data_IF_633544143886
#
_entry.id   IF_633544143886
#
_cell.length_a   1.000
_cell.length_b   1.000
_cell.length_c   1.000
_cell.angle_alpha   90.00
_cell.angle_beta   90.00
_cell.angle_gamma   90.00
#
_symmetry.space_group_name_H-M   'P 1'
#
loop_
_entity.id
_entity.type
_entity.pdbx_description
1 polymer ?
#
# COMPACT_ATOMS: atom_id res chain seq x y z
N UNK A 1 -12.90 -0.01 -8.36
CA UNK A 1 -11.61 -0.77 -8.06
C UNK A 1 -12.44 -1.84 -6.63
N UNK A 2 -11.15 -2.39 -6.47
CA UNK A 2 -11.24 -3.33 -4.77
C UNK A 2 -10.49 -4.66 -4.93
N UNK A 3 -9.87 -4.82 -3.90
CA UNK A 3 -9.03 -6.04 -3.50
C UNK A 3 -9.41 -6.98 -2.80
N UNK A 4 -8.76 -7.90 -2.58
CA UNK A 4 -8.58 -8.85 -1.77
C UNK A 4 -7.21 -8.71 -1.04
N UNK A 5 -6.84 -7.76 -0.05
CA UNK A 5 -5.79 -6.90 0.35
C UNK A 5 -5.46 -5.75 0.86
N UNK A 6 -4.93 -5.17 0.19
CA UNK A 6 -4.89 -3.69 0.17
C UNK A 6 -4.12 -2.98 -1.33
N UNK A 7 -4.65 -1.88 -1.92
CA UNK A 7 -4.57 -1.73 -3.21
C UNK A 7 -3.76 0.06 -3.20
N UNK A 8 -3.08 0.07 -4.10
CA UNK A 8 -2.98 1.69 -4.76
C UNK A 8 -2.77 1.75 -6.63
N UNK A 9 -3.48 2.61 -6.71
CA UNK A 9 -3.60 2.66 -8.63
C UNK A 9 -3.19 3.57 -8.56
N UNK A 10 -2.54 3.56 -10.33
CA UNK A 10 -1.97 5.32 -10.64
C UNK A 10 -2.50 5.03 -12.21
N UNK A 11 -2.70 5.99 -13.17
CA UNK A 11 -3.04 6.43 -14.35
C UNK A 11 -1.88 6.92 -14.88
N UNK A 12 -1.15 6.65 -15.83
CA UNK A 12 -0.30 7.35 -16.42
C UNK A 12 0.89 8.10 -15.79
N UNK A 13 1.22 7.51 -14.06
CA UNK A 13 2.37 7.41 -13.23
C UNK A 13 1.16 8.63 -12.28
N UNK A 14 0.22 9.11 -12.27
CA UNK A 14 -0.41 9.79 -11.32
C UNK A 14 -1.47 8.81 -10.53
N UNK A 15 -1.08 8.58 -9.14
CA UNK A 15 -1.99 7.91 -8.43
C UNK A 15 -3.46 8.54 -8.43
N UNK A 16 -4.58 7.57 -8.17
CA UNK A 16 -5.58 7.73 -8.42
C UNK A 16 -6.20 7.76 -7.18
N UNK A 17 -6.82 9.05 -6.89
CA UNK A 17 -7.75 8.82 -5.49
C UNK A 17 -6.90 9.68 -4.56
N UNK A 18 -7.43 9.67 -3.27
CA UNK A 18 -6.69 9.71 -1.73
C UNK A 18 -6.77 8.67 -0.72
N UNK A 19 -7.88 7.71 -0.78
CA UNK A 19 -7.66 7.10 -0.35
C UNK A 19 -6.22 5.84 -0.29
N UNK A 20 -6.34 6.02 1.73
CA UNK A 20 -4.93 5.21 1.86
C UNK A 20 -5.71 4.11 2.27
N UNK A 21 -4.74 2.76 2.17
CA UNK A 21 -5.29 1.69 2.37
C UNK A 21 -6.58 0.88 2.06
N UNK A 22 -6.85 1.37 0.73
CA UNK A 22 -8.29 0.69 0.18
C UNK A 22 -8.01 -0.74 -0.38
N UNK A 23 -8.84 -1.71 -0.42
CA UNK A 23 -10.55 -0.91 0.08
C UNK A 23 -10.54 -0.56 1.42
N UNK A 24 -10.07 -0.94 2.14
CA UNK A 24 -10.16 -1.29 3.96
C UNK A 24 -10.43 -2.33 3.98
N UNK A 25 -10.67 -2.56 5.44
CA UNK A 25 -10.94 -3.90 6.11
C UNK A 25 -12.52 -4.10 5.71
N UNK A 26 -12.86 -5.42 6.05
CA UNK A 26 -14.14 -5.81 5.89
C UNK A 26 -14.31 -7.51 6.13
N UNK A 27 -15.00 -7.91 6.24
CA UNK A 27 -15.35 -9.14 6.86
C UNK A 27 -15.37 -9.81 5.56
N UNK A 28 -14.51 -10.66 4.92
CA UNK A 28 -14.53 -10.86 3.61
C UNK A 28 -15.44 -12.56 3.49
N UNK A 29 -15.90 -13.11 4.14
CA UNK A 29 -16.56 -14.19 3.85
C UNK A 29 -18.16 -13.68 3.94
N UNK A 30 -18.37 -12.43 4.04
CA UNK A 30 -19.73 -12.06 3.90
C UNK A 30 -19.79 -10.39 2.71
N UNK A 31 -18.65 -9.51 2.36
CA UNK A 31 -18.43 -8.41 1.83
C UNK A 31 -16.85 -8.10 2.00
N UNK A 32 -16.69 -7.19 0.39
CA UNK A 32 -15.75 -6.51 -0.13
C UNK A 32 -15.68 -5.28 -0.27
N UNK A 33 -15.20 -3.98 0.39
CA UNK A 33 -15.76 -2.71 0.15
C UNK A 33 -15.09 -2.13 -1.24
N UNK A 34 -15.69 -1.40 -2.31
CA UNK A 34 -14.90 -1.21 -3.53
C UNK A 34 -14.94 0.68 -3.40
N UNK A 35 -14.36 1.57 -4.01
CA UNK A 35 -13.94 2.73 -4.35
C UNK A 35 -14.00 3.10 -6.03
N UNK A 36 -14.98 4.49 -6.27
CA UNK A 36 -15.24 4.92 -7.25
C UNK A 36 -14.17 6.16 -7.29
N UNK A 37 -13.35 6.21 -8.31
CA UNK A 37 -12.85 7.37 -8.78
C UNK A 37 -13.23 7.74 -10.35
N UNK A 38 -13.63 9.33 -10.15
CA UNK A 38 -13.38 9.79 -11.66
C UNK A 38 -11.96 10.42 -11.82
N UNK A 39 -11.35 10.19 -13.15
CA UNK A 39 -10.27 9.75 -13.75
C UNK A 39 -10.12 10.57 -15.00
N UNK A 40 -11.16 11.22 -15.41
CA UNK A 40 -11.32 11.55 -16.66
C UNK A 40 -9.89 12.70 -17.16
N UNK A 41 -9.65 13.06 -16.07
CA UNK A 41 -8.40 14.34 -16.03
C UNK A 41 -6.95 13.84 -15.82
N UNK A 42 -6.71 12.32 -15.74
CA UNK A 42 -5.45 11.69 -16.23
C UNK A 42 -5.71 10.58 -17.39
N UNK A 43 -6.62 10.77 -18.14
CA UNK A 43 -6.33 10.01 -19.36
C UNK A 43 -6.16 11.04 -20.32
N UNK A 44 -5.31 10.62 -21.62
CA UNK A 44 -4.67 11.16 -22.48
C UNK A 44 -5.19 10.13 -23.79
N UNK A 45 -5.18 11.41 -24.86
CA UNK A 45 -5.10 10.58 -26.14
C UNK A 45 -4.41 9.77 -26.35
N UNK A 46 -4.92 8.23 -27.02
CA UNK A 46 -3.64 7.60 -27.36
C UNK A 46 -3.30 6.43 -26.05
N UNK A 47 -2.49 6.08 -25.75
CA UNK A 47 -2.10 4.57 -25.21
C UNK A 47 -2.39 5.71 -23.84
N UNK A 48 -2.70 4.91 -22.80
CA UNK A 48 -2.84 4.74 -21.41
C UNK A 48 -2.30 3.60 -20.38
N UNK A 49 -1.55 3.59 -19.33
CA UNK A 49 -1.07 2.63 -18.58
C UNK A 49 -2.08 2.80 -16.97
N UNK A 50 -2.90 1.69 -16.78
CA UNK A 50 -2.85 1.66 -15.76
C UNK A 50 -2.34 1.04 -15.04
N UNK A 51 -1.70 0.89 -13.69
CA UNK A 51 -0.95 -0.01 -12.69
C UNK A 51 -1.32 0.19 -11.54
N UNK A 52 -1.63 -1.17 -10.56
CA UNK A 52 -2.58 -1.06 -9.63
C UNK A 52 -1.32 -1.70 -8.54
N UNK A 53 -0.72 -1.14 -7.45
CA UNK A 53 0.05 -2.13 -6.96
C UNK A 53 -1.02 -2.86 -5.42
N UNK A 54 -0.38 -3.78 -5.29
CA UNK A 54 -1.07 -5.18 -4.22
C UNK A 54 -0.60 -5.56 -3.02
N UNK A 55 -0.91 -4.78 -1.89
CA UNK A 55 -0.19 -5.57 -0.46
C UNK A 55 -1.18 -6.46 0.04
N UNK A 56 -0.75 -7.34 0.80
CA UNK A 56 -1.27 -8.49 1.45
C UNK A 56 -2.18 -8.14 2.29
N UNK A 57 -1.98 -6.64 3.43
CA UNK A 57 -3.43 -6.21 3.62
C UNK A 57 -3.82 -7.24 4.83
N UNK A 58 -4.72 -6.98 5.50
CA UNK A 58 -5.96 -7.72 6.56
C UNK A 58 -6.43 -9.03 5.69
N UNK A 59 -6.12 -9.44 4.64
CA UNK A 59 -6.81 -10.65 3.58
C UNK A 59 -5.39 -12.08 3.97
N UNK A 60 -4.53 -11.49 3.74
CA UNK A 60 -3.26 -12.67 3.70
C UNK A 60 -2.29 -11.80 4.32
N UNK A 61 -2.18 -10.62 5.10
CA UNK A 61 -1.18 -10.69 5.88
C UNK A 61 -1.41 -11.10 7.19
N UNK A 62 -0.48 -10.33 7.96
CA UNK A 62 -0.78 -10.82 9.74
C UNK A 62 -1.97 -10.20 10.22
N UNK A 63 -2.92 -10.51 10.80
CA UNK A 63 -4.37 -10.16 11.53
C UNK A 63 -4.40 -10.55 13.01
N UNK A 64 -4.61 -9.63 13.50
CA UNK A 64 -4.87 -9.75 14.97
C UNK A 64 -3.85 -10.17 15.90
N UNK A 65 -3.18 -10.02 17.44
CA UNK A 65 -2.41 -10.03 18.19
C UNK A 65 -2.41 -11.71 18.22
N UNK A 66 -2.36 -12.55 17.48
CA UNK A 66 -2.45 -14.42 17.78
C UNK A 66 -1.51 -14.63 17.08
N UNK A 67 -0.76 -14.01 16.10
CA UNK A 67 0.32 -13.97 15.03
C UNK A 67 0.09 -15.12 14.02
N UNK A 68 -1.54 -14.74 13.43
CA UNK A 68 -2.29 -15.86 12.45
C UNK A 68 -2.12 -14.60 11.38
N UNK A 69 -1.79 -15.12 9.83
CA UNK A 69 -1.31 -15.02 8.96
C UNK A 69 -2.21 -15.54 7.98
N UNK A 70 -2.62 -15.34 6.77
CA UNK A 70 -3.36 -16.00 5.40
C UNK A 70 -5.11 -16.47 6.15
N UNK A 71 -5.26 -15.62 6.93
CA UNK A 71 -6.63 -16.18 7.62
C UNK A 71 -8.11 -16.46 6.26
N UNK A 72 -8.10 -15.36 5.93
CA UNK A 72 -9.26 -15.26 4.62
C UNK A 72 -8.68 -15.74 2.88
N UNK A 73 -7.24 -16.20 2.90
CA UNK A 73 -6.32 -16.76 1.43
C UNK A 73 -4.91 -16.19 1.66
N UNK A 74 -4.35 -16.66 0.57
CA UNK A 74 -2.47 -17.09 0.26
C UNK A 74 -2.44 -15.87 -0.25
N UNK A 75 -3.07 -15.39 -1.12
CA UNK A 75 -2.74 -14.63 -2.20
C UNK A 75 -3.86 -13.21 -2.64
N UNK A 76 -2.90 -11.81 -2.56
CA UNK A 76 -3.67 -10.93 -2.43
C UNK A 76 -4.49 -11.07 -4.39
N UNK A 77 -5.83 -10.05 -4.77
CA UNK A 77 -6.40 -9.97 -5.85
C UNK A 77 -7.05 -8.88 -5.93
N UNK A 78 -6.64 -8.72 -7.31
CA UNK A 78 -7.34 -6.75 -7.81
C UNK A 78 -8.34 -7.38 -8.36
N UNK A 79 -9.58 -6.78 -8.71
CA UNK A 79 -10.77 -6.79 -9.72
C UNK A 79 -10.79 -4.76 -9.93
N UNK A 80 -11.22 -4.33 -11.24
CA UNK A 80 -11.85 -3.41 -11.44
C UNK A 80 -12.15 -3.28 -12.92
N UNK A 81 -12.71 -1.92 -12.79
CA UNK A 81 -13.60 -1.93 -13.95
C UNK A 81 -13.45 -0.40 -14.55
N UNK A 82 -13.00 -0.01 -15.87
CA UNK A 82 -13.19 1.68 -16.41
C UNK A 82 -14.23 1.46 -17.13
N UNK A 83 -15.23 2.44 -17.02
CA UNK A 83 -15.63 2.98 -17.70
C UNK A 83 -15.82 4.20 -18.44
N UNK A 84 -15.90 4.20 -19.86
CA UNK A 84 -15.17 5.06 -20.66
C UNK A 84 -16.68 5.22 -21.49
N UNK A 85 -16.67 6.85 -21.59
CA UNK A 85 -17.85 7.55 -22.20
C UNK A 85 -17.30 8.52 -23.05
N UNK A 86 -17.58 8.37 -24.30
CA UNK A 86 -17.19 9.04 -25.12
C UNK A 86 -18.05 9.94 -26.09
N UNK A 87 -18.16 9.98 -27.58
CA UNK A 87 -18.45 10.02 -28.65
C UNK A 87 -19.18 8.84 -29.42
N UNK A 88 -17.86 7.87 -29.75
CA UNK A 88 -18.40 6.50 -30.14
C UNK A 88 -19.50 5.65 -28.66
N UNK A 89 -19.59 6.30 -27.54
CA UNK A 89 -21.16 5.48 -26.60
C UNK A 89 -20.13 4.95 -25.55
N UNK A 90 -20.14 4.45 -25.03
CA UNK A 90 -20.07 3.55 -23.36
C UNK A 90 -19.04 2.25 -23.66
N UNK A 91 -18.25 2.42 -22.93
CA UNK A 91 -17.23 1.03 -22.82
C UNK A 91 -16.97 0.43 -21.80
N UNK A 92 -16.75 -0.23 -21.29
CA UNK A 92 -16.15 -1.05 -20.19
C UNK A 92 -15.05 -1.53 -20.17
N UNK A 93 -13.73 -1.43 -19.68
CA UNK A 93 -12.52 -2.13 -19.68
C UNK A 93 -11.95 -2.48 -18.41
N UNK A 94 -11.98 -4.12 -18.24
CA UNK A 94 -12.25 -4.81 -17.00
C UNK A 94 -10.84 -5.31 -16.50
N UNK A 95 -10.24 -5.82 -15.47
CA UNK A 95 -9.44 -6.56 -15.05
C UNK A 95 -9.50 -7.76 -15.71
N UNK A 96 -8.48 -8.68 -16.16
CA UNK A 96 -8.76 -10.25 -16.54
C UNK A 96 -7.61 -10.87 -17.12
N UNK A 97 -7.32 -11.14 -17.88
CA UNK A 97 -6.30 -12.32 -19.16
C UNK A 97 -4.86 -11.40 -19.26
N UNK A 98 -5.63 -10.13 -19.89
CA UNK A 98 -4.50 -9.32 -20.48
C UNK A 98 -3.81 -7.79 -19.55
N UNK A 99 -4.13 -8.56 -18.55
CA UNK A 99 -3.24 -7.80 -17.59
C UNK A 99 -1.78 -8.25 -17.42
N UNK A 100 -0.60 -7.75 -17.12
CA UNK A 100 0.53 -8.33 -17.03
C UNK A 100 0.44 -8.19 -15.73
N UNK A 101 1.54 -9.42 -15.25
CA UNK A 101 1.84 -9.44 -13.85
C UNK A 101 3.63 -8.61 -13.82
N UNK A 102 3.54 -7.57 -13.11
CA UNK A 102 4.92 -6.89 -12.87
C UNK A 102 5.63 -7.25 -11.57
N UNK A 103 6.81 -7.60 -11.61
CA UNK A 103 7.72 -7.23 -10.77
C UNK A 103 7.42 -6.34 -9.85
N UNK A 104 7.03 -6.46 -8.09
CA UNK A 104 6.80 -5.34 -7.38
C UNK A 104 7.73 -4.51 -6.86
N UNK A 105 8.46 -3.29 -6.58
CA UNK A 105 8.80 -2.72 -6.07
C UNK A 105 8.86 -3.24 -4.25
N UNK A 106 7.92 -3.65 -3.79
CA UNK A 106 7.38 -4.18 -2.67
C UNK A 106 7.32 -5.28 -2.23
N UNK A 107 8.83 -6.05 -1.61
CA UNK A 107 8.81 -7.25 -1.09
C UNK A 107 7.98 -7.52 -0.05
N UNK A 108 7.24 -6.93 0.59
CA UNK A 108 6.03 -6.93 1.37
C UNK A 108 5.31 -5.60 1.87
N UNK A 109 4.11 -6.16 2.47
CA UNK A 109 3.03 -4.59 2.90
C UNK A 109 2.46 -5.38 3.36
N UNK A 110 1.90 -4.92 4.51
CA UNK A 110 1.25 -5.37 5.68
C UNK A 110 1.31 -4.51 7.02
N UNK A 111 0.06 -4.41 7.67
CA UNK A 111 -0.49 -3.44 8.58
C UNK A 111 0.42 -3.99 9.69
N UNK A 112 0.81 -4.44 10.36
CA UNK A 112 1.32 -5.42 11.10
C UNK A 112 2.73 -5.25 11.42
N UNK A 113 3.09 -6.02 10.53
CA UNK A 113 4.39 -6.01 9.84
C UNK A 113 5.28 -4.92 9.47
N UNK A 114 4.41 -3.71 8.82
CA UNK A 114 5.16 -3.04 8.09
C UNK A 114 5.38 -3.14 6.60
N UNK A 115 6.69 -2.82 6.22
CA UNK A 115 7.45 -2.56 4.43
C UNK A 115 8.32 -3.00 4.37
N UNK A 116 8.66 -3.83 3.20
CA UNK A 116 9.94 -3.84 2.54
C UNK A 116 10.09 -3.30 1.18
N UNK A 117 10.52 -2.27 0.81
CA UNK A 117 10.27 -1.23 -0.26
C UNK A 117 11.82 -1.33 -1.07
N UNK A 118 12.00 -1.42 -2.27
CA UNK A 118 13.33 -1.62 -2.92
C UNK A 118 13.15 -0.71 -3.90
N UNK A 119 14.02 0.19 -3.88
CA UNK A 119 14.02 1.54 -5.17
C UNK A 119 15.04 1.45 -6.26
N UNK A 120 14.96 0.10 -6.78
CA UNK A 120 15.99 -0.51 -7.79
C UNK A 120 15.43 -0.31 -8.71
N UNK A 121 14.13 -0.07 -9.10
CA UNK A 121 13.04 0.23 -10.25
C UNK A 121 12.68 -1.08 -11.08
N UNK A 122 12.36 -2.23 -10.02
CA UNK A 122 12.23 -3.76 -10.47
C UNK A 122 10.81 -3.08 -10.93
N UNK A 123 10.49 -3.57 -11.95
CA UNK A 123 9.12 -3.87 -12.95
C UNK A 123 8.95 -4.23 -14.34
N UNK A 124 9.93 -5.58 -14.33
CA UNK A 124 10.29 -6.66 -15.10
C UNK A 124 8.49 -7.29 -15.25
N UNK A 125 8.31 -7.62 -16.81
CA UNK A 125 7.20 -8.62 -16.54
C UNK A 125 7.66 -9.93 -16.06
N UNK A 126 6.54 -10.13 -14.78
CA UNK A 126 6.80 -11.78 -14.25
C UNK A 126 5.69 -12.69 -14.86
N UNK A 127 4.83 -12.24 -15.47
CA UNK A 127 3.80 -13.13 -15.85
C UNK A 127 2.76 -12.65 -16.10
N UNK A 128 1.20 -13.27 -16.46
CA UNK A 128 -0.23 -12.92 -16.04
C UNK A 128 -0.52 -13.49 -15.32
N UNK A 129 -2.02 -12.84 -14.65
CA UNK A 129 -3.02 -13.16 -13.41
C UNK A 129 -3.24 -14.51 -14.07
N UNK A 130 -2.50 -15.33 -13.22
CA UNK A 130 -2.91 -17.09 -12.77
C UNK A 130 -4.57 -17.23 -12.86
N UNK A 131 -5.16 -16.52 -11.70
CA UNK A 131 -6.85 -16.80 -11.49
C UNK A 131 -7.41 -15.86 -11.87
N UNK A 132 -8.65 -16.60 -12.60
CA UNK A 132 -9.93 -15.63 -12.46
C UNK A 132 -11.13 -16.16 -11.55
N UNK A 133 -11.73 -15.35 -10.32
CA UNK A 133 -12.55 -16.14 -9.68
C UNK A 133 -14.12 -15.47 -10.51
N UNK A 134 -14.35 -15.96 -10.97
CA UNK A 134 -15.94 -15.69 -11.74
C UNK A 134 -16.92 -15.42 -11.00
N UNK A 135 -16.82 -16.27 -9.71
CA UNK A 135 -18.28 -16.50 -8.87
C UNK A 135 -17.67 -16.06 -7.30
N UNK A 136 -18.27 -15.14 -6.63
CA UNK A 136 -17.46 -14.39 -5.57
C UNK A 136 -18.84 -14.49 -4.49
N UNK A 137 -18.97 -15.24 -3.83
CA UNK A 137 -19.93 -15.68 -2.93
C UNK A 137 -20.22 -14.52 -1.39
N UNK A 138 -19.84 -13.02 -2.01
CA UNK A 138 -19.91 -11.91 -0.97
C UNK A 138 -20.27 -10.78 -1.67
N UNK A 139 -20.73 -9.79 -0.94
CA UNK A 139 -21.31 -8.85 -1.59
C UNK A 139 -20.39 -7.84 -1.72
N UNK A 140 -20.42 -6.54 -2.84
CA UNK A 140 -19.56 -5.95 -3.21
C UNK A 140 -20.25 -4.26 -2.64
N UNK A 141 -19.75 -3.47 -1.83
CA UNK A 141 -20.27 -2.55 -0.49
C UNK A 141 -19.31 -1.52 -0.85
N UNK A 142 -19.99 0.11 -1.60
CA UNK A 142 -19.22 0.71 -1.36
C UNK A 142 -18.55 1.41 -0.31
N UNK A 143 -17.60 1.70 -0.26
CA UNK A 143 -16.78 2.77 0.90
C UNK A 143 -17.53 3.90 1.12
N UNK A 144 -17.98 4.17 2.79
CA UNK A 144 -18.54 4.80 3.07
C UNK A 144 -17.55 5.91 3.60
N UNK A 145 -16.48 5.32 4.42
CA UNK A 145 -15.49 6.60 5.05
C UNK A 145 -14.15 6.14 4.06
N UNK A 146 -13.64 7.40 3.95
CA UNK A 146 -12.08 7.78 3.10
C UNK A 146 -10.91 8.11 4.66
N UNK A 147 -9.70 7.32 4.68
CA UNK A 147 -8.89 7.69 5.21
C UNK A 147 -8.19 7.74 4.06
N UNK A 148 -7.47 9.32 4.56
CA UNK A 148 -6.58 10.13 3.84
C UNK A 148 -5.64 11.03 4.44
N UNK A 149 -4.57 11.39 3.59
CA UNK A 149 -3.42 12.05 4.55
C UNK A 149 -4.74 13.63 5.30
N UNK A 150 -4.23 13.97 6.39
CA UNK A 150 -5.05 15.31 6.78
C UNK A 150 -4.35 16.22 6.77
N UNK A 151 -2.80 16.18 7.49
CA UNK A 151 -2.08 16.78 7.60
C UNK A 151 -0.58 16.59 7.76
N UNK A 152 0.29 17.33 7.51
CA UNK A 152 2.00 16.79 7.22
C UNK A 152 2.56 17.59 8.77
N UNK A 153 2.97 16.35 9.68
CA UNK A 153 3.71 16.92 10.91
C UNK A 153 5.33 17.20 10.51
N UNK A 154 5.91 18.06 10.83
CA UNK A 154 7.47 18.27 11.05
C UNK A 154 8.43 17.58 12.52
N UNK A 155 8.91 17.31 12.48
CA UNK A 155 10.19 17.04 13.03
C UNK A 155 10.53 17.81 13.78
N UNK A 156 10.39 17.55 15.62
CA UNK A 156 10.56 19.01 16.19
C UNK A 156 11.76 18.59 16.96
N UNK A 157 12.27 17.25 17.37
CA UNK A 157 13.63 16.67 17.82
C UNK A 157 13.94 15.79 16.99
N UNK A 158 15.72 15.88 17.12
CA UNK A 158 16.22 14.83 16.06
C UNK A 158 17.05 14.24 17.19
N UNK A 159 17.26 13.37 17.64
CA UNK A 159 18.60 13.13 18.43
C UNK A 159 19.43 11.60 17.63
N UNK A 160 20.58 11.83 17.88
CA UNK A 160 21.47 10.99 17.04
C UNK A 160 22.19 10.41 17.98
N UNK A 161 22.47 8.90 18.30
CA UNK A 161 23.14 8.12 18.84
C UNK A 161 23.75 6.66 17.98
N UNK A 162 24.79 6.96 17.99
CA UNK A 162 25.57 5.95 17.35
C UNK A 162 25.08 5.88 15.72
N UNK A 163 24.63 5.23 14.60
CA UNK A 163 23.71 4.76 13.55
C UNK A 163 22.53 4.78 13.63
N UNK A 164 21.76 5.64 14.77
CA UNK A 164 20.49 5.24 15.06
C UNK A 164 19.46 6.65 15.73
N UNK A 165 19.05 7.30 14.51
CA UNK A 165 18.35 8.97 14.60
C UNK A 165 17.35 8.41 15.25
N UNK A 166 17.19 9.17 16.58
CA UNK A 166 15.08 9.34 16.84
C UNK A 166 14.62 10.25 16.25
N UNK A 167 13.63 10.48 15.84
CA UNK A 167 13.01 11.64 15.19
C UNK A 167 11.67 11.47 16.15
N UNK A 168 11.51 12.85 17.28
CA UNK A 168 10.06 12.93 17.97
C UNK A 168 9.16 14.22 17.33
N UNK A 169 8.33 13.80 16.81
CA UNK A 169 7.26 14.66 16.35
C UNK A 169 6.41 15.52 17.34
N UNK A 170 6.94 15.39 18.89
CA UNK A 170 6.23 16.25 19.76
C UNK A 170 4.69 15.81 20.35
N UNK A 171 4.36 15.03 19.68
CA UNK A 171 2.88 14.36 19.93
C UNK A 171 2.60 13.28 19.09
N UNK A 172 1.71 12.15 19.80
CA UNK A 172 1.19 11.00 19.56
C UNK A 172 0.10 10.91 18.11
N UNK A 173 0.02 10.44 17.30
CA UNK A 173 -0.31 10.65 16.11
C UNK A 173 -0.55 9.13 15.10
N UNK A 174 -1.38 8.99 14.34
CA UNK A 174 -1.87 7.77 13.18
C UNK A 174 -1.38 8.43 12.01
N UNK A 175 0.18 7.89 11.62
CA UNK A 175 0.38 8.71 10.32
C UNK A 175 1.04 7.75 9.19
N UNK A 176 1.86 8.37 7.80
CA UNK A 176 2.79 7.44 7.62
C UNK A 176 3.90 8.65 7.37
N UNK A 177 5.04 7.78 7.10
CA UNK A 177 6.50 8.26 7.13
C UNK A 177 6.66 8.68 5.72
N UNK A 178 7.24 9.97 5.53
CA UNK A 178 7.82 10.58 3.77
C UNK A 178 9.26 11.00 4.46
N UNK A 179 10.10 10.47 3.30
CA UNK A 179 11.77 10.65 3.22
C UNK A 179 12.00 10.87 2.11
N UNK A 180 12.96 12.28 2.30
CA UNK A 180 13.62 12.16 1.18
C UNK A 180 14.81 11.30 0.96
N UNK A 181 14.41 10.47 -0.49
CA UNK A 181 15.78 9.63 -0.55
C UNK A 181 17.04 10.11 -1.49
N UNK A 182 17.17 11.37 -1.89
CA UNK A 182 18.23 11.86 -2.64
C UNK A 182 19.59 11.67 -2.11
N UNK A 183 19.43 12.01 -0.67
CA UNK A 183 20.69 11.61 0.07
C UNK A 183 21.20 9.84 0.29
N UNK A 184 20.39 8.92 -0.09
CA UNK A 184 20.79 7.90 -0.32
C UNK A 184 21.05 7.07 -1.19
N UNK A 185 22.45 6.40 -1.74
CA UNK A 185 23.08 5.73 -2.42
C UNK A 185 22.89 4.14 -2.88
N UNK A 186 22.66 3.29 -1.94
CA UNK A 186 22.98 2.00 -2.12
C UNK A 186 22.20 1.37 -0.36
N UNK A 187 21.80 2.36 0.40
CA UNK A 187 22.19 1.93 2.06
C UNK A 187 20.44 1.47 2.02
N UNK A 188 20.78 0.75 3.69
CA UNK A 188 19.30 0.22 3.72
C UNK A 188 18.34 1.26 4.90
N UNK A 189 17.46 1.58 5.20
CA UNK A 189 17.36 2.19 6.00
C UNK A 189 15.92 1.40 6.96
N UNK A 190 16.19 1.49 8.18
CA UNK A 190 15.45 0.99 8.73
C UNK A 190 14.42 1.99 9.73
N UNK A 191 13.33 2.20 9.55
CA UNK A 191 12.27 3.01 10.15
C UNK A 191 11.00 1.76 11.16
N UNK A 192 11.39 2.50 12.28
CA UNK A 192 10.63 1.54 13.20
C UNK A 192 10.04 2.64 13.95
N UNK A 193 8.63 2.59 14.68
CA UNK A 193 7.59 3.52 15.33
C UNK A 193 7.11 2.83 16.47
N UNK A 194 7.08 4.15 17.59
CA UNK A 194 6.97 4.03 18.82
C UNK A 194 6.05 5.17 19.19
N UNK A 195 5.48 5.27 20.77
CA UNK A 195 4.63 6.16 20.78
C UNK A 195 5.36 6.68 22.42
N UNK A 196 6.49 6.14 22.91
CA UNK A 196 7.72 6.34 23.75
C UNK A 196 8.68 5.82 23.89
N UNK A 197 9.56 6.33 24.64
CA UNK A 197 10.95 6.01 24.94
C UNK A 197 11.27 4.80 25.99
N UNK A 198 11.95 4.15 26.19
CA UNK A 198 12.78 3.43 27.11
C UNK A 198 13.57 4.84 28.20
N UNK A 199 13.81 4.70 29.77
CA UNK A 199 14.24 5.27 30.35
C UNK A 199 16.39 5.31 29.67
N UNK A 200 16.65 4.24 28.97
CA UNK A 200 17.98 4.66 27.87
C UNK A 200 17.81 5.31 26.61
N UNK A 201 16.73 6.17 26.30
CA UNK A 201 16.03 6.82 25.10
C UNK A 201 16.37 5.74 24.13
N UNK A 202 16.09 4.38 24.24
CA UNK A 202 15.71 3.54 23.18
C UNK A 202 13.90 3.73 23.09
N UNK A 203 13.36 3.17 21.56
CA UNK A 203 11.91 2.85 21.77
C UNK A 203 11.53 2.17 22.02
N UNK A 204 10.55 1.96 22.86
CA UNK A 204 9.71 1.30 23.39
C UNK A 204 8.91 0.49 22.57
N UNK A 205 9.00 -0.34 22.02
CA UNK A 205 7.65 -1.82 21.40
C UNK A 205 7.47 -2.36 22.08
N UNK A 206 7.38 -2.56 23.34
CA UNK A 206 6.92 -3.75 23.99
C UNK A 206 5.02 -3.91 23.88
N UNK A 207 4.46 -2.59 23.95
CA UNK A 207 2.82 -2.47 23.33
C UNK A 207 2.79 -2.43 22.01
N UNK A 208 3.72 -2.57 21.49
CA UNK A 208 2.85 -3.46 20.25
C UNK A 208 2.76 -4.85 19.86
N UNK A 209 3.12 -5.44 20.71
CA UNK A 209 2.95 -6.80 21.16
C UNK A 209 3.34 -7.96 20.36
N UNK A 210 3.02 -8.34 18.99
CA UNK A 210 3.36 -8.95 17.85
C UNK A 210 3.38 -8.12 17.02
N UNK A 211 3.12 -7.12 16.79
CA UNK A 211 3.14 -6.20 15.64
C UNK A 211 4.80 -5.58 15.51
N UNK A 212 5.42 -5.27 13.92
CA UNK A 212 6.09 -4.91 14.25
C UNK A 212 6.43 -3.31 13.97
N UNK A 213 5.75 -2.61 12.93
CA UNK A 213 5.79 -1.55 12.52
C UNK A 213 6.51 -0.96 12.00
N UNK A 214 7.68 -1.49 11.07
CA UNK A 214 8.66 -1.29 10.90
C UNK A 214 8.78 -1.13 9.31
N UNK A 215 9.63 -0.35 8.24
CA UNK A 215 9.94 0.14 7.25
C UNK A 215 11.02 -0.61 6.74
N UNK A 216 11.61 -1.79 6.00
CA UNK A 216 13.03 -1.59 5.53
C UNK A 216 12.66 -1.05 4.20
N UNK A 217 13.86 -0.02 4.04
CA UNK A 217 13.78 0.84 2.71
C UNK A 217 14.91 0.45 1.97
N UNK A 218 15.43 -0.16 1.03
CA UNK A 218 16.71 -0.29 0.40
C UNK A 218 16.62 0.35 -0.96
N UNK A 219 17.48 1.50 -0.60
CA UNK A 219 17.54 2.24 -1.68
C UNK A 219 18.74 1.71 -2.64
N UNK A 220 17.87 1.84 -4.09
CA UNK A 220 18.65 1.70 -5.47
C UNK A 220 20.07 2.55 -5.60
N UNK A 221 20.97 1.95 -6.89
CA UNK A 221 21.95 2.69 -7.52
C UNK A 221 21.40 3.80 -8.56
N UNK A 222 20.19 3.74 -8.80
CA UNK A 222 19.54 5.07 -9.81
C UNK A 222 18.66 5.18 -8.92
N UNK A 223 18.72 6.94 -8.83
CA UNK A 223 17.87 7.77 -8.24
C UNK A 223 17.05 8.05 -9.54
N UNK A 224 15.94 7.76 -9.24
CA UNK A 224 14.63 7.52 -9.80
C UNK A 224 13.57 8.97 -9.31
#
# INVERSE_FOLDING_TARGET
ATALGVYEAEINGVKIGKQMFAPGYSYYPRRVLYQTYEVSALLREGANTLRVYLGQGWYCGRFLCENKTQIYGEKPAVSWILKIEDAAGVRDIVSGEQTDELESPYGYAGEYDGEIYFADGRSAVIGHPVSIKNELDFALEPTLTEVALQEEMEVKEAKQTGNVTILDFGQNFAGIVEIDPSFLTNETITIRHGEILNADGSLYTANLRKAKATIVYHAGAEKK
#
